data_IF_311068694408
#
_entry.id   IF_311068694408
#
_cell.length_a   1.000
_cell.length_b   1.000
_cell.length_c   1.000
_cell.angle_alpha   90.00
_cell.angle_beta   90.00
_cell.angle_gamma   90.00
#
_symmetry.space_group_name_H-M   'P 1'
#
loop_
_entity.id
_entity.type
_entity.pdbx_description
1 polymer ?
#
# COMPACT_ATOMS: atom_id res chain seq x y z
N UNK A 1 -19.78 9.11 -11.06
CA UNK A 1 -18.34 9.26 -11.18
C UNK A 1 -17.67 8.33 -10.17
N UNK A 2 -16.98 8.03 -10.50
CA UNK A 2 -16.00 6.85 -9.36
C UNK A 2 -15.58 7.45 -8.49
N UNK A 3 -15.54 7.17 -7.14
CA UNK A 3 -14.44 7.95 -6.36
C UNK A 3 -13.56 6.87 -5.76
N UNK A 4 -12.18 7.46 -6.06
CA UNK A 4 -11.05 6.57 -5.69
C UNK A 4 -10.78 7.02 -3.81
N UNK A 5 -9.87 6.31 -3.37
CA UNK A 5 -9.81 6.45 -2.07
C UNK A 5 -8.10 5.44 -2.18
N UNK A 6 -7.14 5.69 -1.47
CA UNK A 6 -6.18 5.25 -1.03
C UNK A 6 -5.80 4.87 0.46
N UNK A 7 -5.04 4.12 0.65
CA UNK A 7 -5.93 3.00 1.99
C UNK A 7 -3.74 2.37 1.96
N UNK A 8 -3.54 2.44 3.24
CA UNK A 8 -1.64 1.63 3.72
C UNK A 8 -2.27 0.35 4.54
N UNK A 9 -1.46 -0.61 3.78
CA UNK A 9 -1.82 -1.84 4.73
C UNK A 9 -0.06 -2.52 5.35
N UNK A 10 -0.45 -2.57 6.98
CA UNK A 10 0.85 -2.75 7.20
C UNK A 10 1.37 -4.10 6.57
N UNK A 11 2.65 -4.41 6.78
CA UNK A 11 3.55 -5.83 5.96
C UNK A 11 4.16 -6.14 6.82
N UNK A 12 3.75 -7.87 7.29
CA UNK A 12 5.49 -8.24 7.94
C UNK A 12 6.87 -7.51 7.42
N UNK A 13 7.60 -7.56 8.81
CA UNK A 13 8.90 -6.87 8.22
C UNK A 13 9.91 -7.83 7.62
N UNK A 14 9.24 -9.03 7.71
CA UNK A 14 9.74 -10.38 6.67
C UNK A 14 10.38 -9.85 5.71
N UNK A 15 9.17 -8.73 4.84
CA UNK A 15 9.57 -8.84 3.09
C UNK A 15 10.48 -7.92 3.41
N UNK A 16 11.15 -6.91 4.06
CA UNK A 16 12.68 -6.65 4.26
C UNK A 16 13.42 -7.55 3.66
N UNK A 17 13.51 -8.71 4.64
CA UNK A 17 14.65 -9.66 4.51
C UNK A 17 14.68 -10.46 3.30
N UNK A 18 12.87 -11.01 3.15
CA UNK A 18 12.94 -11.72 1.69
C UNK A 18 12.67 -11.12 0.50
N UNK A 19 12.49 -9.79 0.46
CA UNK A 19 12.14 -9.62 -0.74
C UNK A 19 13.38 -8.69 -1.10
N UNK A 20 14.22 -8.76 -2.34
CA UNK A 20 14.92 -8.42 -2.81
C UNK A 20 14.57 -6.72 -3.55
N UNK A 21 13.57 -6.77 -4.00
CA UNK A 21 12.95 -5.83 -4.74
C UNK A 21 12.42 -4.55 -3.63
N UNK A 22 11.16 -4.84 -2.90
CA UNK A 22 11.54 -4.37 -1.63
C UNK A 22 11.94 -3.29 -0.88
N UNK A 23 13.48 -4.17 -0.55
CA UNK A 23 14.64 -4.06 -0.10
C UNK A 23 15.58 -2.96 -0.44
N UNK A 24 15.49 -3.02 -1.76
CA UNK A 24 16.22 -1.78 -2.63
C UNK A 24 15.49 -0.53 -2.92
N UNK A 25 14.14 -0.89 -3.25
CA UNK A 25 13.00 0.68 -2.97
C UNK A 25 13.04 1.59 -1.51
N UNK A 26 13.57 0.58 -0.87
CA UNK A 26 13.75 1.65 1.14
C UNK A 26 15.15 1.42 1.20
N UNK A 27 16.11 1.64 0.86
CA UNK A 27 17.54 2.22 1.24
C UNK A 27 17.69 3.01 2.89
N UNK A 28 16.85 3.94 2.58
CA UNK A 28 16.24 5.05 4.20
C UNK A 28 15.80 3.69 4.97
N UNK A 29 15.56 2.73 5.23
CA UNK A 29 15.10 2.05 6.46
C UNK A 29 15.81 1.48 6.96
N UNK A 30 15.81 1.39 8.54
CA UNK A 30 16.45 1.22 9.79
C UNK A 30 15.78 0.04 10.47
N UNK A 31 14.43 -0.30 10.14
CA UNK A 31 14.08 -1.95 10.90
C UNK A 31 13.49 -0.98 12.12
N UNK A 32 13.48 0.73 12.46
CA UNK A 32 12.44 0.92 13.55
C UNK A 32 11.02 0.97 13.67
N UNK A 33 10.67 1.12 12.24
CA UNK A 33 9.28 1.34 11.92
C UNK A 33 8.70 0.47 11.02
N UNK A 34 7.38 0.60 10.80
CA UNK A 34 7.12 -0.77 9.92
C UNK A 34 7.38 -1.00 8.88
N UNK A 35 6.87 -1.83 7.71
CA UNK A 35 7.18 -2.03 6.54
C UNK A 35 5.20 -1.92 6.20
N UNK A 36 5.11 -1.11 4.87
CA UNK A 36 3.63 -0.39 4.88
C UNK A 36 3.72 -1.17 2.81
N UNK A 37 2.59 -0.98 2.39
CA UNK A 37 1.98 -0.89 1.64
C UNK A 37 0.85 -0.38 1.08
N UNK A 38 0.99 0.95 -0.01
CA UNK A 38 -0.36 1.85 -0.10
C UNK A 38 -0.17 1.84 -1.75
N UNK A 39 -1.58 2.08 -1.42
CA UNK A 39 -2.17 1.65 -3.06
C UNK A 39 -3.13 2.61 -2.59
N UNK A 40 -4.20 2.57 -4.17
CA UNK A 40 -5.70 2.79 -4.51
C UNK A 40 -6.73 2.13 -4.80
N UNK A 41 -7.93 2.34 -4.53
CA UNK A 41 -8.93 1.51 -5.37
C UNK A 41 -9.81 2.63 -5.48
N UNK A 42 -11.25 1.62 -6.15
CA UNK A 42 -12.16 2.19 -6.65
C UNK A 42 -13.56 1.74 -5.39
N UNK A 43 -12.73 0.89 -4.76
CA UNK A 43 -13.98 0.40 -3.58
C UNK A 43 -13.48 1.09 -2.57
N UNK A 44 -13.68 0.31 -1.29
CA UNK A 44 -13.81 0.82 -0.01
C UNK A 44 -11.80 0.57 0.72
N UNK A 45 -11.09 0.90 1.53
CA UNK A 45 -9.80 0.26 1.62
C UNK A 45 -10.25 -1.27 1.95
N UNK A 46 -11.28 -1.46 3.40
CA UNK A 46 -11.83 -2.50 3.64
C UNK A 46 -12.16 -3.75 2.83
N UNK A 47 -12.63 -3.01 1.64
CA UNK A 47 -13.12 -3.98 0.34
C UNK A 47 -11.94 -4.89 -0.21
N UNK A 48 -10.83 -3.56 -0.38
CA UNK A 48 -10.03 -4.26 -1.33
C UNK A 48 -8.80 -5.07 -0.04
N UNK A 49 -8.31 -4.86 0.93
CA UNK A 49 -8.10 -5.51 2.00
C UNK A 49 -8.33 -7.19 2.11
N UNK A 50 -9.42 -7.01 2.14
CA UNK A 50 -10.31 -8.09 1.83
C UNK A 50 -9.55 -8.98 0.58
N UNK A 51 -9.85 -8.82 -0.90
CA UNK A 51 -9.63 -8.81 -1.67
C UNK A 51 -8.02 -9.44 -1.88
N UNK A 52 -7.44 -8.54 -1.05
CA UNK A 52 -5.57 -9.02 -1.01
C UNK A 52 -5.54 -10.47 -0.71
N UNK A 53 -6.29 -10.18 0.89
CA UNK A 53 -6.40 -11.36 1.60
C UNK A 53 -6.60 -12.59 1.30
N UNK A 54 -7.66 -12.52 0.62
CA UNK A 54 -8.38 -13.63 0.15
C UNK A 54 -7.95 -14.43 -1.48
N UNK A 55 -6.56 -13.34 -1.82
CA UNK A 55 -5.87 -14.20 -3.04
C UNK A 55 -6.42 -13.65 -4.24
N UNK A 56 -7.36 -12.51 -4.13
CA UNK A 56 -8.48 -12.09 -5.71
C UNK A 56 -7.26 -12.47 -6.80
N UNK A 57 -7.79 -12.73 -7.72
CA UNK A 57 -6.72 -12.20 -8.97
C UNK A 57 -7.81 -11.68 -9.74
N UNK A 58 -7.30 -10.47 -10.47
CA UNK A 58 -8.47 -9.79 -11.54
C UNK A 58 -7.75 -9.83 -12.77
N UNK A 59 -8.96 -9.52 -13.69
CA UNK A 59 -9.06 -10.44 -14.99
C UNK A 59 -7.32 -10.24 -15.96
N UNK A 60 -6.55 -9.47 -15.29
CA UNK A 60 -5.10 -9.17 -15.67
C UNK A 60 -3.67 -9.67 -14.59
N UNK A 61 -4.57 -10.53 -14.34
CA UNK A 61 -3.75 -11.36 -13.37
C UNK A 61 -2.67 -10.80 -11.79
N UNK A 62 -2.15 -12.00 -11.43
CA UNK A 62 -1.62 -10.98 -10.23
C UNK A 62 -0.02 -10.10 -10.89
N UNK A 63 0.13 -9.02 -9.81
CA UNK A 63 1.27 -8.05 -10.03
C UNK A 63 2.28 -8.41 -8.79
N UNK A 64 3.49 -7.39 -8.75
CA UNK A 64 4.05 -7.35 -7.52
C UNK A 64 3.26 -7.28 -5.82
N UNK A 65 2.79 -6.05 -6.17
CA UNK A 65 2.22 -5.68 -5.23
C UNK A 65 0.98 -6.60 -4.39
N UNK A 66 0.20 -7.28 -5.62
CA UNK A 66 -0.55 -8.48 -4.79
C UNK A 66 -0.05 -9.63 -4.04
N UNK A 67 0.35 -10.05 -4.62
CA UNK A 67 1.44 -10.91 -4.07
C UNK A 67 2.74 -10.57 -2.92
N UNK A 68 2.88 -9.45 -2.84
CA UNK A 68 3.32 -9.04 -1.15
C UNK A 68 2.31 -8.82 -0.50
N UNK A 69 1.52 -8.25 -0.72
CA UNK A 69 0.16 -7.96 0.44
C UNK A 69 -0.52 -9.87 0.20
N UNK A 70 -0.81 -10.33 -0.03
CA UNK A 70 -1.06 -11.51 0.18
C UNK A 70 -0.23 -12.32 0.92
N UNK A 71 1.18 -12.31 0.60
CA UNK A 71 2.38 -13.07 1.26
C UNK A 71 2.34 -12.38 2.89
N UNK A 72 2.78 -10.85 3.14
CA UNK A 72 3.38 -10.27 3.84
C UNK A 72 1.62 -9.18 4.67
N UNK A 73 1.19 -9.03 4.31
CA UNK A 73 0.18 -8.22 4.59
C UNK A 73 -0.48 -8.74 6.49
N UNK A 74 -0.93 -7.63 7.19
CA UNK A 74 -1.51 -8.01 7.92
C UNK A 74 -2.66 -7.22 8.24
N UNK A 75 -2.81 -5.94 8.04
CA UNK A 75 -3.62 -5.02 9.02
C UNK A 75 -3.88 -4.00 8.01
N UNK A 76 -4.90 -3.37 7.76
CA UNK A 76 -5.00 -1.65 7.31
C UNK A 76 -4.52 -0.94 8.58
N UNK A 77 -3.98 0.17 8.06
CA UNK A 77 -3.18 1.64 8.95
C UNK A 77 -4.53 2.62 8.63
N UNK A 78 -5.65 2.55 9.01
CA UNK A 78 -6.61 3.94 8.76
C UNK A 78 -5.43 5.21 9.09
N UNK A 79 -4.68 5.29 10.32
CA UNK A 79 -4.90 6.32 10.92
C UNK A 79 -3.37 6.78 9.87
N UNK A 80 -3.27 6.40 8.70
CA UNK A 80 -2.01 6.95 8.08
C UNK A 80 -2.59 6.84 6.72
N UNK A 81 -4.32 7.24 6.57
CA UNK A 81 -4.53 7.48 5.14
C UNK A 81 -5.62 7.98 5.30
N UNK A 82 -6.44 8.15 6.58
CA UNK A 82 -8.01 8.85 6.63
C UNK A 82 -7.85 10.58 6.10
N UNK A 83 -6.81 10.88 6.59
CA UNK A 83 -6.43 12.26 5.77
C UNK A 83 -6.53 12.03 4.22
N UNK A 84 -6.31 11.52 4.06
CA UNK A 84 -5.90 11.62 2.17
C UNK A 84 -7.16 11.34 1.59
N UNK A 85 -7.74 10.65 2.43
CA UNK A 85 -9.68 10.30 1.52
C UNK A 85 -10.31 11.37 1.96
N UNK A 86 -10.38 12.77 2.93
CA UNK A 86 -11.08 13.32 3.38
C UNK A 86 -12.14 14.03 2.06
N UNK A 87 -11.64 14.22 0.72
CA UNK A 87 -11.91 15.17 -0.34
C UNK A 87 -12.08 14.12 -1.52
N UNK A 88 -13.50 13.44 -2.11
CA UNK A 88 -13.41 12.76 -3.17
C UNK A 88 -12.40 12.96 -4.20
N UNK A 89 -12.18 11.59 -4.89
CA UNK A 89 -10.84 11.91 -5.70
C UNK A 89 -10.74 10.97 -7.01
N UNK A 90 -10.71 11.60 -8.18
CA UNK A 90 -10.60 10.62 -9.64
C UNK A 90 -9.72 9.54 -9.73
N UNK A 91 -9.46 8.97 -10.45
CA UNK A 91 -8.27 8.31 -10.74
C UNK A 91 -6.82 8.66 -10.79
N UNK A 92 -6.72 9.66 -11.17
CA UNK A 92 -5.73 10.76 -11.76
C UNK A 92 -5.05 10.82 -9.92
N UNK A 93 -6.30 12.04 -9.28
CA UNK A 93 -5.58 12.58 -8.21
C UNK A 93 -5.62 11.27 -7.18
N UNK A 94 -6.48 10.40 -7.15
CA UNK A 94 -5.72 9.37 -6.11
C UNK A 94 -4.27 8.62 -6.66
N UNK A 95 -3.75 8.39 -8.29
CA UNK A 95 -2.59 7.84 -8.08
C UNK A 95 -1.43 8.57 -7.75
N UNK A 96 -1.77 10.07 -7.80
CA UNK A 96 -1.09 11.17 -7.86
C UNK A 96 -1.02 11.17 -5.96
N UNK A 97 -2.15 10.84 -5.34
CA UNK A 97 -2.13 11.00 -3.47
C UNK A 97 -1.07 9.76 -3.29
N UNK A 98 -1.20 8.66 -3.87
CA UNK A 98 -0.67 7.33 -3.65
C UNK A 98 0.58 7.49 -3.67
N UNK A 99 1.16 8.05 -4.56
CA UNK A 99 2.71 8.67 -4.82
C UNK A 99 3.33 9.44 -3.33
N UNK A 100 2.50 10.42 -3.64
CA UNK A 100 3.08 11.45 -2.41
C UNK A 100 2.58 10.97 -1.29
N UNK A 101 2.14 10.15 -0.66
CA UNK A 101 1.68 9.05 0.77
C UNK A 101 2.68 8.39 0.98
N UNK A 102 3.11 7.66 -0.27
CA UNK A 102 4.32 6.78 -0.07
C UNK A 102 5.50 7.30 0.25
N UNK A 103 6.05 8.62 -0.37
CA UNK A 103 7.42 9.33 -0.06
C UNK A 103 7.34 10.02 1.19
N UNK A 104 6.13 10.34 1.23
CA UNK A 104 5.68 11.02 2.75
C UNK A 104 5.98 9.89 3.80
N UNK A 105 5.97 8.78 3.56
CA UNK A 105 5.88 7.66 4.95
C UNK A 105 7.09 7.55 4.87
N UNK A 106 7.97 7.37 3.73
CA UNK A 106 9.60 6.89 3.63
C UNK A 106 9.81 7.80 4.07
N UNK A 107 9.62 9.49 4.44
CA UNK A 107 11.01 10.30 4.49
C UNK A 107 10.28 10.03 6.02
N UNK A 108 9.41 9.39 6.94
CA UNK A 108 9.58 9.49 8.06
C UNK A 108 9.91 8.18 8.67
N UNK A 109 10.59 7.16 7.26
CA UNK A 109 11.04 6.08 8.18
C UNK A 109 10.86 4.78 7.68
N UNK A 110 9.37 4.80 7.25
CA UNK A 110 8.87 3.12 6.71
C UNK A 110 9.36 2.84 5.72
N UNK A 111 9.76 1.64 5.56
CA UNK A 111 9.73 0.77 4.24
C UNK A 111 8.45 0.75 3.63
N UNK A 112 7.71 1.58 2.67
CA UNK A 112 6.98 1.43 1.88
C UNK A 112 7.22 0.89 0.30
N UNK A 113 6.24 0.32 -0.47
CA UNK A 113 5.71 -0.25 -1.35
C UNK A 113 4.56 0.17 -2.05
N UNK A 114 4.19 1.14 -3.24
CA UNK A 114 3.77 1.60 -3.87
C UNK A 114 3.58 1.11 -5.52
N UNK A 115 2.29 1.19 -6.19
CA UNK A 115 2.82 1.02 -7.58
C UNK A 115 2.87 2.29 -8.16
#
# INVERSE_FOLDING_TARGET
MPKYQVYVIELSKRVFTEHARFRDANPQFIGVVECLYVGMTSKTPEERFKQHMTGYVSKRGHNISSALVLKYGRYLRPSLYEQANIKPMNKKEALAMEEKLALHLRRKGYAVWFN
#
